data_IF_618345786316
#
_entry.id   IF_618345786316
#
_cell.length_a   1.000
_cell.length_b   1.000
_cell.length_c   1.000
_cell.angle_alpha   90.00
_cell.angle_beta   90.00
_cell.angle_gamma   90.00
#
_symmetry.space_group_name_H-M   'P 1'
#
loop_
_entity.id
_entity.type
_entity.pdbx_description
1 polymer ?
#
# COMPACT_ATOMS: atom_id res chain seq x y z
N UNK A 1 3.89 -18.28 -23.36
CA UNK A 1 4.89 -17.04 -23.77
C UNK A 1 5.68 -16.63 -22.01
N UNK A 2 6.71 -16.29 -22.11
CA UNK A 2 7.22 -15.47 -20.95
C UNK A 2 6.60 -14.23 -20.47
N UNK A 3 5.93 -14.21 -19.89
CA UNK A 3 4.81 -12.98 -19.65
C UNK A 3 6.11 -11.68 -19.00
N UNK A 4 5.57 -10.60 -19.37
CA UNK A 4 6.49 -9.02 -18.88
C UNK A 4 7.10 -9.39 -17.80
N UNK A 5 8.94 -8.77 -17.83
CA UNK A 5 9.33 -8.53 -16.88
C UNK A 5 9.05 -6.94 -16.29
N UNK A 6 8.03 -6.86 -15.36
CA UNK A 6 8.13 -5.43 -15.40
C UNK A 6 8.24 -5.55 -13.74
N UNK A 7 8.82 -4.50 -13.10
CA UNK A 7 9.37 -4.37 -11.32
C UNK A 7 7.57 -4.19 -11.08
N UNK A 8 7.04 -3.85 -11.23
CA UNK A 8 5.54 -3.77 -10.66
C UNK A 8 4.72 -5.37 -10.57
N UNK A 9 5.46 -6.07 -10.97
CA UNK A 9 4.99 -7.77 -11.27
C UNK A 9 6.08 -8.32 -10.42
N UNK A 10 7.46 -8.35 -10.29
CA UNK A 10 8.45 -8.77 -9.63
C UNK A 10 9.08 -8.26 -8.43
N UNK A 11 8.69 -7.22 -8.16
CA UNK A 11 9.39 -6.11 -6.84
C UNK A 11 11.06 -6.00 -7.55
N UNK A 12 11.46 -5.34 -6.34
CA UNK A 12 12.67 -4.68 -6.32
C UNK A 12 13.52 -5.87 -5.57
N UNK A 13 14.76 -5.61 -5.95
CA UNK A 13 16.47 -6.53 -5.51
C UNK A 13 16.16 -6.22 -3.93
N UNK A 14 16.17 -5.33 -3.65
CA UNK A 14 16.15 -4.39 -2.09
C UNK A 14 15.41 -5.06 -1.17
N UNK A 15 15.94 -5.94 -0.12
CA UNK A 15 14.99 -6.29 0.94
C UNK A 15 14.36 -5.73 1.63
N UNK A 16 14.66 -4.34 1.85
CA UNK A 16 13.48 -3.29 2.31
C UNK A 16 12.59 -2.96 1.86
N UNK A 17 11.27 -3.03 2.83
CA UNK A 17 9.97 -2.61 2.20
C UNK A 17 9.05 -1.51 2.58
N UNK A 18 8.57 -0.86 2.55
CA UNK A 18 7.65 0.29 2.35
C UNK A 18 6.52 -0.16 2.88
N UNK A 19 6.03 0.35 4.12
CA UNK A 19 4.70 -0.22 4.90
C UNK A 19 4.26 1.15 5.28
N UNK A 20 2.50 1.45 4.58
CA UNK A 20 1.78 2.33 4.45
C UNK A 20 1.23 1.97 6.17
N UNK A 21 1.25 2.17 7.47
CA UNK A 21 0.61 2.21 8.19
C UNK A 21 -0.84 3.06 8.55
N UNK A 22 -1.81 2.93 8.59
CA UNK A 22 -2.95 3.78 8.83
C UNK A 22 -3.36 3.65 10.83
N UNK A 23 -3.35 4.88 11.15
CA UNK A 23 -3.74 4.37 12.52
C UNK A 23 -4.62 5.85 13.19
N UNK A 24 -4.95 6.05 14.43
CA UNK A 24 -5.64 7.52 14.87
C UNK A 24 -4.00 8.16 15.29
N UNK A 25 -4.71 9.45 15.27
CA UNK A 25 -4.04 10.25 16.54
C UNK A 25 -4.03 10.18 17.90
N UNK A 26 -5.37 9.48 18.25
CA UNK A 26 -5.68 9.28 19.49
C UNK A 26 -5.84 7.93 19.66
N UNK A 27 -6.19 7.75 20.80
CA UNK A 27 -6.54 6.05 21.49
C UNK A 27 -8.03 5.91 20.88
N UNK A 28 -8.08 4.53 20.96
CA UNK A 28 -9.83 3.82 20.65
C UNK A 28 -9.58 2.96 20.86
N UNK A 29 -10.99 2.70 21.77
CA UNK A 29 -11.28 1.15 22.15
C UNK A 29 -11.39 0.48 21.30
N UNK A 30 -11.68 -0.84 22.04
CA UNK A 30 -11.58 -2.33 21.02
C UNK A 30 -10.26 -2.64 20.00
N UNK A 31 -9.24 -2.01 20.43
CA UNK A 31 -7.90 -2.52 20.41
C UNK A 31 -7.45 -1.95 18.65
N UNK A 32 -8.39 -0.99 18.23
CA UNK A 32 -8.42 -0.59 17.22
C UNK A 32 -6.75 -0.38 16.50
N UNK A 33 -6.17 0.69 16.97
CA UNK A 33 -4.42 0.83 16.70
C UNK A 33 -3.33 -0.38 16.71
N UNK A 34 -4.19 -0.77 18.07
CA UNK A 34 -2.94 -1.81 18.20
C UNK A 34 -2.96 -2.99 17.68
N UNK A 35 -4.66 -3.09 17.61
CA UNK A 35 -4.54 -4.87 15.90
C UNK A 35 -4.01 -4.65 14.56
N UNK A 36 -3.83 -3.36 14.26
CA UNK A 36 -2.88 -2.99 13.01
C UNK A 36 -1.92 -3.11 13.34
N UNK A 37 -1.40 -2.50 14.14
CA UNK A 37 0.10 -2.68 14.77
C UNK A 37 1.23 -3.94 14.85
N UNK A 38 0.28 -4.80 15.44
CA UNK A 38 0.50 -5.60 15.78
C UNK A 38 0.54 -6.92 14.21
N UNK A 39 -0.29 -7.11 12.95
CA UNK A 39 0.14 -6.99 11.88
C UNK A 39 1.66 -7.35 11.46
N UNK A 40 1.83 -5.72 11.88
CA UNK A 40 3.61 -5.81 11.52
C UNK A 40 4.50 -6.43 12.26
N UNK A 41 4.37 -5.63 13.65
CA UNK A 41 5.35 -6.70 14.61
C UNK A 41 5.32 -7.87 14.95
N UNK A 42 3.97 -8.31 14.97
CA UNK A 42 4.10 -9.96 15.29
C UNK A 42 3.87 -10.75 13.43
N UNK A 43 3.84 -10.38 12.60
CA UNK A 43 4.11 -10.87 10.92
C UNK A 43 5.26 -11.23 10.99
N UNK A 44 5.58 -11.75 9.71
CA UNK A 44 6.98 -12.32 8.89
C UNK A 44 7.80 -11.32 8.47
N UNK A 45 7.93 -10.06 8.98
CA UNK A 45 8.86 -8.48 8.41
C UNK A 45 10.16 -8.50 9.61
N UNK A 46 10.89 -8.63 8.84
CA UNK A 46 12.22 -8.17 9.66
C UNK A 46 12.01 -6.81 10.17
N UNK A 47 12.08 -6.05 10.97
CA UNK A 47 11.55 -4.71 11.56
C UNK A 47 12.61 -3.68 11.23
N UNK A 48 13.95 -3.81 10.94
CA UNK A 48 14.79 -3.63 11.06
C UNK A 48 15.06 -3.02 9.35
N UNK A 49 14.10 -3.74 8.31
CA UNK A 49 14.07 -3.58 7.21
C UNK A 49 12.68 -3.26 6.51
N UNK A 50 12.00 -2.11 7.28
CA UNK A 50 10.95 -1.64 7.24
C UNK A 50 11.33 -0.34 7.38
N UNK A 51 10.44 0.92 6.25
CA UNK A 51 10.49 2.07 6.43
C UNK A 51 9.35 1.80 6.24
N UNK A 52 8.64 3.05 7.21
CA UNK A 52 7.22 3.32 7.43
C UNK A 52 6.74 4.31 7.57
N UNK A 53 5.71 4.81 6.54
CA UNK A 53 4.94 5.43 5.85
C UNK A 53 3.51 5.80 7.14
N UNK A 54 3.99 6.61 8.07
CA UNK A 54 2.88 6.42 8.91
C UNK A 54 1.99 7.73 9.08
N UNK A 55 0.36 7.16 8.51
CA UNK A 55 -0.93 7.77 8.88
C UNK A 55 -1.75 7.97 10.18
N UNK A 56 -0.98 8.64 11.42
CA UNK A 56 -1.71 8.46 12.63
C UNK A 56 -0.64 8.36 13.75
N UNK A 57 -0.46 9.51 14.62
CA UNK A 57 0.58 8.96 15.64
C UNK A 57 1.04 7.77 16.37
N UNK A 58 -0.41 7.16 16.44
CA UNK A 58 -0.65 5.58 17.29
C UNK A 58 0.49 4.74 16.82
N UNK A 59 0.40 4.78 15.50
CA UNK A 59 0.78 3.41 14.72
C UNK A 59 2.56 3.77 14.97
N UNK A 60 2.51 5.19 14.50
CA UNK A 60 4.12 5.77 14.14
C UNK A 60 4.92 5.68 15.50
N UNK A 61 4.03 6.48 16.38
CA UNK A 61 4.98 5.86 17.96
C UNK A 61 5.42 4.50 18.03
N UNK A 62 4.18 3.57 17.88
CA UNK A 62 4.44 2.55 18.56
C UNK A 62 5.52 1.90 17.53
N UNK A 63 5.65 1.91 16.43
CA UNK A 63 6.65 1.52 15.38
C UNK A 63 8.09 1.92 15.57
N UNK A 64 7.64 3.19 16.12
CA UNK A 64 9.03 3.65 16.10
C UNK A 64 9.63 3.08 17.74
N UNK A 65 8.82 2.65 18.30
CA UNK A 65 9.24 2.13 19.88
C UNK A 65 9.66 0.92 19.35
N UNK A 66 8.73 -0.09 18.65
CA UNK A 66 9.74 -1.30 17.74
C UNK A 66 11.08 -1.50 17.33
N UNK A 67 11.44 0.03 16.79
CA UNK A 67 12.96 -0.24 16.40
C UNK A 67 12.23 -0.12 14.77
N UNK A 68 11.34 0.37 13.92
CA UNK A 68 11.27 0.51 12.96
C UNK A 68 11.64 2.29 12.48
N UNK A 69 12.13 2.26 11.34
CA UNK A 69 12.46 3.47 10.77
C UNK A 69 11.19 4.13 10.20
N UNK A 70 10.89 5.67 10.95
CA UNK A 70 9.84 6.23 10.01
C UNK A 70 10.29 7.34 9.11
N UNK A 71 9.77 6.90 7.92
CA UNK A 71 10.37 7.63 6.81
C UNK A 71 9.51 8.67 6.25
N UNK A 72 8.41 8.77 6.86
CA UNK A 72 7.97 9.27 6.43
C UNK A 72 6.61 9.71 7.72
N UNK A 73 5.63 11.01 8.23
CA UNK A 73 4.72 11.18 9.07
C UNK A 73 3.94 12.17 8.29
N UNK A 74 3.23 11.25 8.19
CA UNK A 74 1.74 11.78 7.76
C UNK A 74 0.55 11.87 8.31
N UNK A 75 0.48 12.22 9.90
CA UNK A 75 -0.40 11.99 10.83
C UNK A 75 -1.77 13.38 10.69
N UNK A 76 -0.76 14.47 10.18
CA UNK A 76 -2.00 15.49 9.45
C UNK A 76 -2.96 15.07 8.90
N UNK A 77 -3.03 14.31 8.27
CA UNK A 77 -4.23 14.16 7.03
C UNK A 77 -5.17 13.08 7.30
N UNK A 78 -5.04 12.40 9.07
CA UNK A 78 -5.33 11.67 9.51
C UNK A 78 -6.95 11.92 9.57
N UNK A 79 -7.25 13.15 9.96
CA UNK A 79 -8.56 13.28 10.55
C UNK A 79 -9.67 13.74 9.42
N UNK A 80 -9.41 14.36 8.60
CA UNK A 80 -9.80 14.71 7.06
C UNK A 80 -8.92 14.14 5.97
N UNK A 81 -9.11 13.09 5.96
CA UNK A 81 -8.01 12.72 4.30
C UNK A 81 -9.11 12.91 3.18
N UNK A 82 -8.11 13.38 2.10
CA UNK A 82 -8.38 13.84 0.70
C UNK A 82 -7.90 12.74 -0.40
N UNK A 83 -8.28 12.76 -1.35
CA UNK A 83 -7.79 12.15 -2.72
C UNK A 83 -6.34 12.41 -3.06
N UNK A 84 -6.22 13.71 -3.32
CA UNK A 84 -5.02 14.58 -2.92
C UNK A 84 -4.10 14.12 -2.12
N UNK A 85 -4.26 13.72 -0.54
CA UNK A 85 -3.79 13.24 0.42
C UNK A 85 -2.38 11.71 0.00
N UNK A 86 -4.12 11.33 -0.68
CA UNK A 86 -3.63 9.53 -0.90
C UNK A 86 -2.39 10.07 -2.23
N UNK A 87 -3.14 10.34 -2.99
CA UNK A 87 -2.24 10.21 -4.60
C UNK A 87 -0.39 10.64 -4.02
N UNK A 88 -0.33 11.88 -3.23
CA UNK A 88 0.97 12.84 -2.86
C UNK A 88 1.45 11.23 -2.38
N UNK A 89 0.74 10.69 -1.67
CA UNK A 89 1.35 9.40 -0.51
C UNK A 89 1.58 8.34 -1.57
N UNK A 90 1.19 8.17 -2.43
CA UNK A 90 0.88 6.51 -3.32
C UNK A 90 2.09 6.94 -4.15
N UNK A 91 2.45 8.32 -4.67
CA UNK A 91 3.55 9.05 -5.14
C UNK A 91 5.05 8.77 -5.05
N UNK A 92 4.81 9.20 -3.44
CA UNK A 92 6.03 9.13 -2.42
C UNK A 92 6.57 7.62 -2.69
N UNK A 93 5.51 7.03 -2.52
CA UNK A 93 5.96 5.49 -1.86
C UNK A 93 6.69 4.68 -3.13
N UNK A 94 5.85 5.21 -4.35
CA UNK A 94 6.13 4.43 -5.77
C UNK A 94 7.60 5.30 -6.27
N UNK A 95 8.08 6.24 -5.78
CA UNK A 95 9.26 7.22 -6.00
C UNK A 95 10.34 6.28 -5.31
N UNK A 96 10.34 5.69 -4.10
CA UNK A 96 10.94 4.67 -3.49
C UNK A 96 11.46 3.70 -4.30
N UNK A 97 9.95 2.73 -3.78
CA UNK A 97 10.20 1.66 -5.16
C UNK A 97 10.88 1.32 -6.46
N UNK A 98 10.79 2.56 -7.59
CA UNK A 98 11.01 3.22 -8.38
C UNK A 98 13.12 3.42 -8.37
N UNK A 99 13.13 4.15 -7.42
CA UNK A 99 15.04 4.84 -6.81
C UNK A 99 15.02 3.59 -7.04
N UNK A 100 14.92 1.95 -5.98
CA UNK A 100 15.58 0.70 -5.74
C UNK A 100 15.56 1.00 -4.04
N UNK A 101 15.04 2.03 -3.06
CA UNK A 101 15.18 2.44 -1.87
C UNK A 101 13.69 0.91 -1.15
N UNK A 102 13.33 0.53 -1.57
CA UNK A 102 12.77 -0.69 -1.41
C UNK A 102 12.33 -1.66 -2.32
N UNK A 103 11.80 -2.51 -1.90
CA UNK A 103 11.58 -4.18 -3.04
C UNK A 103 10.07 -4.00 -3.07
N UNK A 104 9.32 -3.70 -2.12
CA UNK A 104 8.08 -3.97 -1.95
C UNK A 104 7.61 -3.09 -1.48
N UNK A 105 6.18 -2.57 -1.29
CA UNK A 105 5.00 -1.92 -0.74
C UNK A 105 3.88 -2.62 -0.38
N UNK A 106 3.46 -2.25 0.99
CA UNK A 106 2.68 -2.91 1.64
C UNK A 106 1.61 -1.59 2.37
N UNK A 107 0.33 -2.23 2.61
CA UNK A 107 -0.41 -1.32 3.10
C UNK A 107 -1.20 -2.20 4.67
N UNK A 108 -1.06 -1.59 5.46
CA UNK A 108 -1.64 -1.76 6.73
C UNK A 108 -2.68 -0.89 7.28
N UNK A 109 -4.15 -1.23 7.32
CA UNK A 109 -5.40 -0.57 7.94
C UNK A 109 -6.35 -1.37 8.45
N UNK A 110 -7.47 -0.53 8.75
CA UNK A 110 -8.52 -0.69 9.10
C UNK A 110 -9.55 -1.48 8.19
N UNK A 111 -10.34 -2.19 7.70
CA UNK A 111 -11.54 -2.88 7.07
C UNK A 111 -12.85 -2.81 8.14
N UNK A 112 -13.85 -1.43 7.62
CA UNK A 112 -15.00 -1.72 8.74
C UNK A 112 -15.88 -2.50 7.65
N UNK A 113 -16.39 -3.47 8.14
CA UNK A 113 -17.21 -4.81 7.45
C UNK A 113 -18.60 -3.56 7.89
N UNK A 114 -19.25 -3.35 8.96
CA UNK A 114 -19.83 -2.73 9.08
C UNK A 114 -19.76 -1.76 10.33
N UNK A 115 -20.66 -0.53 11.11
CA UNK A 115 -20.32 0.37 12.41
C UNK A 115 -19.50 -0.26 13.70
N UNK A 116 -19.60 -2.01 13.74
CA UNK A 116 -19.39 -2.50 15.01
C UNK A 116 -18.53 -3.40 14.93
N UNK A 117 -18.46 -4.11 13.36
CA UNK A 117 -17.29 -5.15 13.17
C UNK A 117 -16.09 -4.15 12.00
N UNK A 118 -14.78 -4.22 12.94
CA UNK A 118 -13.38 -3.34 11.81
C UNK A 118 -13.04 -5.08 11.88
N UNK A 119 -12.03 -4.95 11.22
CA UNK A 119 -10.46 -6.34 10.78
C UNK A 119 -9.85 -5.39 10.34
N UNK A 120 -8.60 -5.36 11.25
CA UNK A 120 -7.56 -5.51 10.71
C UNK A 120 -6.73 -5.69 9.49
N UNK A 121 -6.13 -5.16 8.20
CA UNK A 121 -5.80 -5.94 7.56
C UNK A 121 -4.12 -5.47 6.84
N UNK A 122 -3.67 -6.31 6.47
CA UNK A 122 -2.35 -6.45 5.86
C UNK A 122 -2.42 -6.86 4.31
N UNK A 123 -2.03 -5.54 3.17
CA UNK A 123 -2.15 -5.92 1.89
C UNK A 123 -0.52 -5.57 1.17
N UNK A 124 -0.10 -6.54 0.23
CA UNK A 124 0.52 -6.02 -0.45
C UNK A 124 0.56 -5.31 -1.60
N UNK A 125 1.04 -4.43 -2.18
CA UNK A 125 0.44 -3.64 -3.32
C UNK A 125 1.21 -3.52 -4.07
N UNK A 126 2.88 -3.91 -3.85
CA UNK A 126 3.39 -4.15 -5.14
C UNK A 126 4.49 -5.19 -4.23
N UNK A 127 5.04 -6.20 -5.04
CA UNK A 127 4.60 -6.70 -6.36
C UNK A 127 2.98 -6.96 -6.63
N UNK A 128 2.11 -6.77 -7.63
CA UNK A 128 1.01 -7.65 -7.53
C UNK A 128 1.23 -8.69 -8.66
N UNK A 129 0.34 -9.82 -8.88
CA UNK A 129 0.04 -10.91 -9.72
C UNK A 129 -0.43 -10.45 -10.59
N UNK A 130 0.25 -11.45 -11.48
CA UNK A 130 -0.58 -10.99 -13.16
C UNK A 130 -1.92 -11.20 -13.06
N UNK A 131 -2.21 -12.33 -12.59
CA UNK A 131 -3.66 -12.46 -12.74
C UNK A 131 -4.88 -11.29 -11.54
N UNK A 132 -4.09 -10.51 -10.71
CA UNK A 132 -5.22 -9.13 -9.82
C UNK A 132 -4.89 -8.13 -11.33
N UNK A 133 -3.48 -7.77 -12.09
CA UNK A 133 -3.30 -7.08 -13.24
C UNK A 133 -4.98 -7.65 -13.75
N UNK A 134 -4.83 -8.51 -14.81
CA UNK A 134 -5.46 -9.07 -15.44
C UNK A 134 -7.07 -8.53 -14.77
N UNK A 135 -7.31 -8.93 -13.75
CA UNK A 135 -8.80 -9.02 -13.04
C UNK A 135 -9.07 -7.31 -13.52
N UNK A 136 -8.31 -6.46 -12.64
CA UNK A 136 -8.11 -4.78 -12.99
C UNK A 136 -8.91 -4.89 -13.94
N UNK A 137 -7.67 -4.78 -14.88
CA UNK A 137 -8.07 -4.60 -16.41
C UNK A 137 -9.45 -4.61 -16.91
N UNK A 138 -10.16 -5.65 -16.42
CA UNK A 138 -11.69 -6.21 -17.10
C UNK A 138 -12.17 -5.11 -16.45
N UNK A 139 -11.98 -5.10 -15.00
CA UNK A 139 -13.23 -4.37 -14.45
C UNK A 139 -13.31 -2.51 -14.80
N UNK A 140 -11.86 -2.17 -15.57
CA UNK A 140 -11.99 -0.93 -15.55
C UNK A 140 -12.80 -0.86 -17.17
N UNK A 141 -13.27 -2.14 -17.52
CA UNK A 141 -13.89 -1.96 -18.95
C UNK A 141 -12.29 -1.45 -19.72
N UNK A 142 -11.20 -2.21 -19.87
CA UNK A 142 -10.26 -2.08 -20.77
C UNK A 142 -9.91 -3.36 -21.24
N UNK A 143 -11.21 -4.38 -21.25
CA UNK A 143 -10.99 -6.31 -21.73
C UNK A 143 -10.58 -5.98 -23.23
N UNK A 144 -11.27 -4.93 -23.96
CA UNK A 144 -10.39 -4.50 -25.38
C UNK A 144 -8.85 -4.27 -25.59
N UNK A 145 -8.99 -3.62 -24.72
CA UNK A 145 -6.55 -3.39 -24.84
C UNK A 145 -6.21 -4.55 -24.79
N UNK A 146 -6.90 -5.23 -23.41
CA UNK A 146 -5.73 -6.27 -23.30
C UNK A 146 -5.75 -7.39 -24.23
N UNK A 147 -7.29 -7.44 -25.31
CA UNK A 147 -7.57 -8.31 -26.44
C UNK A 147 -6.19 -7.80 -27.83
N UNK A 148 -6.20 -6.87 -27.57
CA UNK A 148 -5.16 -5.94 -28.59
C UNK A 148 -3.72 -6.01 -28.25
N UNK A 149 -2.92 -6.48 -26.80
CA UNK A 149 -2.03 -5.83 -26.58
C UNK A 149 -1.16 -7.17 -26.82
N UNK A 150 -0.77 -7.71 -27.96
CA UNK A 150 -0.07 -8.56 -28.29
C UNK A 150 1.80 -8.21 -27.88
N UNK A 151 2.01 -7.22 -27.32
CA UNK A 151 3.54 -6.57 -27.80
C UNK A 151 3.73 -5.87 -25.89
N UNK A 152 4.86 -6.35 -25.64
CA UNK A 152 5.42 -6.39 -24.09
C UNK A 152 5.21 -4.97 -23.89
N UNK A 153 5.81 -3.90 -24.81
CA UNK A 153 5.35 -2.51 -24.59
C UNK A 153 4.27 -1.94 -24.56
N UNK A 154 3.30 -3.01 -24.73
CA UNK A 154 1.68 -2.19 -24.96
C UNK A 154 1.28 -2.38 -23.34
N UNK A 155 1.58 -3.77 -22.97
CA UNK A 155 1.39 -4.09 -21.78
C UNK A 155 2.13 -3.45 -21.25
N UNK A 156 3.85 -3.35 -20.86
CA UNK A 156 4.08 -1.92 -19.83
C UNK A 156 3.56 -0.69 -19.62
N UNK A 157 3.31 -0.17 -20.54
CA UNK A 157 2.90 1.00 -20.52
C UNK A 157 1.38 1.11 -20.04
N UNK A 158 0.67 0.24 -19.88
CA UNK A 158 -0.85 -0.38 -19.30
C UNK A 158 -0.57 -0.69 -17.58
N UNK A 159 0.56 -0.94 -17.81
CA UNK A 159 1.13 -0.97 -16.03
C UNK A 159 1.66 -0.11 -15.20
N UNK A 160 2.12 0.67 -16.40
CA UNK A 160 2.42 1.74 -15.90
C UNK A 160 1.58 3.20 -15.31
N UNK A 161 -0.03 2.86 -16.01
CA UNK A 161 -0.55 3.85 -15.92
C UNK A 161 -1.54 2.76 -15.08
N UNK A 162 -1.76 2.00 -15.09
CA UNK A 162 -2.67 1.44 -14.07
C UNK A 162 -2.73 1.27 -12.36
N UNK A 163 -0.56 0.95 -12.42
CA UNK A 163 -0.44 0.36 -10.96
C UNK A 163 -0.46 1.33 -10.37
N UNK A 164 -0.30 2.87 -10.35
CA UNK A 164 -0.16 4.65 -9.43
C UNK A 164 -1.51 4.39 -9.52
N UNK A 165 -2.84 4.23 -10.37
CA UNK A 165 -4.13 4.69 -10.15
C UNK A 165 -4.74 3.69 -8.81
N UNK A 166 -4.24 2.01 -8.95
CA UNK A 166 -4.64 1.37 -8.03
C UNK A 166 -4.03 1.70 -6.97
N UNK A 167 -2.80 1.73 -6.73
CA UNK A 167 -2.56 2.37 -5.73
C UNK A 167 -2.75 3.78 -4.79
N UNK A 168 -2.93 4.03 -5.47
CA UNK A 168 -3.83 5.85 -4.77
C UNK A 168 -5.41 5.43 -4.24
N UNK A 169 -5.70 4.40 -5.03
CA UNK A 169 -7.47 4.25 -5.01
C UNK A 169 -7.32 3.20 -3.27
N UNK A 170 -6.33 2.49 -3.45
CA UNK A 170 -6.33 1.33 -2.10
C UNK A 170 -5.86 2.41 -1.45
N UNK A 171 -5.23 3.10 -1.32
CA UNK A 171 -4.61 4.27 -0.03
C UNK A 171 -5.72 5.18 0.52
N UNK A 172 -6.71 5.62 -0.47
CA UNK A 172 -7.55 6.15 -0.48
C UNK A 172 -8.38 5.97 0.22
N UNK A 173 -9.16 4.18 -0.33
CA UNK A 173 -10.08 3.51 0.52
C UNK A 173 -9.31 3.24 2.19
N UNK A 174 -8.27 3.22 2.42
CA UNK A 174 -8.04 2.73 3.38
C UNK A 174 -8.14 4.12 4.71
N UNK A 175 -7.53 5.30 4.06
CA UNK A 175 -7.62 6.99 4.51
C UNK A 175 -9.32 7.13 4.89
N UNK A 176 -10.23 6.60 4.30
CA UNK A 176 -12.19 6.90 4.30
C UNK A 176 -11.95 5.91 5.49
N UNK A 177 -11.80 4.25 5.68
CA UNK A 177 -12.07 3.67 6.42
C UNK A 177 -11.55 4.36 7.73
N UNK A 178 -10.53 4.67 8.40
CA UNK A 178 -9.96 5.44 9.37
C UNK A 178 -10.19 6.77 9.85
N UNK A 179 -11.05 7.54 8.89
CA UNK A 179 -11.46 8.47 9.19
C UNK A 179 -12.61 8.21 10.18
#
# INVERSE_FOLDING_TARGET
SAGISHPYLQGGDNPRKAVIVMTSNRGLAGGYNANVVKLITQGNFDLKELDIYAVGKKGKDALQRAGCKISLDCSDICEEPTYADAAALGRRVLTSFAQGEVGEIWLAYTSFINTVVHEPRLIRLLPVSKEDVDEKVEREGSAGLKLQMNFEAEEESILEMLIPKYMISMIYGGLLEAA
#
